data_IF_939506899993
#
_entry.id   IF_939506899993
#
_cell.length_a   1.000
_cell.length_b   1.000
_cell.length_c   1.000
_cell.angle_alpha   90.00
_cell.angle_beta   90.00
_cell.angle_gamma   90.00
#
_symmetry.space_group_name_H-M   'P 1'
#
loop_
_entity.id
_entity.type
_entity.pdbx_description
1 polymer ?
#
# COMPACT_ATOMS: atom_id res chain seq x y z
N UNK A 1 -3.49 4.79 -3.91
CA UNK A 1 -3.94 3.64 -2.92
C UNK A 1 -5.18 3.82 -2.99
N UNK A 2 -5.99 5.29 -3.06
CA UNK A 2 -7.84 5.32 -2.83
C UNK A 2 -8.07 4.57 -4.00
N UNK A 3 -7.82 4.03 -5.54
CA UNK A 3 -8.43 3.33 -6.13
C UNK A 3 -8.72 2.03 -5.97
N UNK A 4 -6.94 2.11 -5.49
CA UNK A 4 -7.07 0.32 -4.88
C UNK A 4 -8.12 -0.43 -4.13
N UNK A 5 -8.23 0.54 -2.83
CA UNK A 5 -8.89 0.31 -1.81
C UNK A 5 -10.75 0.39 -2.56
N UNK A 6 -11.00 1.10 -3.27
CA UNK A 6 -12.17 1.60 -4.18
C UNK A 6 -12.24 -0.26 -4.85
N UNK A 7 -11.10 -0.72 -5.00
CA UNK A 7 -11.17 -2.06 -6.44
C UNK A 7 -11.24 -3.09 -5.27
N UNK A 8 -10.79 -3.00 -4.09
CA UNK A 8 -11.39 -4.05 -2.74
C UNK A 8 -12.20 -4.23 -2.92
N UNK A 9 -13.15 -2.77 -2.59
CA UNK A 9 -14.56 -2.94 -2.37
C UNK A 9 -15.90 -3.74 -3.54
N UNK A 10 -15.06 -4.09 -4.83
CA UNK A 10 -15.80 -4.97 -5.39
C UNK A 10 -15.79 -6.25 -4.80
N UNK A 11 -14.92 -7.13 -4.36
CA UNK A 11 -14.78 -7.94 -3.58
C UNK A 11 -14.97 -7.93 -1.75
N UNK A 12 -15.91 -7.33 -2.20
CA UNK A 12 -16.58 -6.96 -0.46
C UNK A 12 -15.60 -7.03 0.28
N UNK A 13 -14.61 -6.58 0.56
CA UNK A 13 -13.28 -5.93 1.35
C UNK A 13 -13.66 -4.32 1.62
N UNK A 14 -13.80 -4.60 2.93
CA UNK A 14 -14.80 -3.08 3.48
C UNK A 14 -13.24 -2.67 4.06
N UNK A 15 -12.98 -1.35 4.37
CA UNK A 15 -11.78 -0.18 5.37
C UNK A 15 -11.50 -1.24 6.55
N UNK A 16 -12.55 -1.58 7.14
CA UNK A 16 -12.46 -2.16 8.08
C UNK A 16 -11.80 -3.30 8.50
N UNK A 17 -11.43 -3.94 7.26
CA UNK A 17 -11.08 -5.30 7.22
C UNK A 17 -9.35 -5.25 6.38
N UNK A 18 -9.13 -3.89 6.31
CA UNK A 18 -8.20 -3.37 5.73
C UNK A 18 -6.55 -3.45 7.12
N UNK A 19 -5.57 -3.24 6.69
CA UNK A 19 -4.26 -3.14 8.19
C UNK A 19 -3.13 -2.08 7.09
N UNK A 20 -2.54 -1.36 7.70
CA UNK A 20 -1.92 -0.70 7.21
C UNK A 20 -0.41 -0.51 7.89
N UNK A 21 0.76 -0.41 6.93
CA UNK A 21 1.63 -0.33 6.85
C UNK A 21 2.76 0.67 6.50
N UNK A 22 3.19 1.55 7.49
CA UNK A 22 4.14 2.86 7.00
C UNK A 22 5.51 2.20 6.83
N UNK A 23 6.28 2.58 5.93
CA UNK A 23 7.69 2.71 5.76
C UNK A 23 8.60 4.13 5.91
N UNK A 24 9.45 4.09 6.70
CA UNK A 24 9.97 5.70 7.12
C UNK A 24 11.22 6.19 7.39
N UNK A 25 12.03 6.83 7.09
CA UNK A 25 13.33 6.92 7.25
C UNK A 25 13.31 7.70 8.43
N UNK A 26 14.60 7.40 9.01
CA UNK A 26 14.90 7.36 10.84
C UNK A 26 14.65 9.15 11.07
N UNK A 27 15.07 9.93 10.10
CA UNK A 27 14.55 11.59 10.14
C UNK A 27 13.24 11.76 10.48
N UNK A 28 12.12 11.13 9.65
CA UNK A 28 11.04 11.19 9.73
C UNK A 28 10.22 11.11 10.76
N UNK A 29 8.98 12.20 11.18
CA UNK A 29 8.25 12.34 12.08
C UNK A 29 6.88 11.29 12.02
N UNK A 30 6.98 9.99 13.10
CA UNK A 30 5.90 9.09 13.10
C UNK A 30 4.67 9.56 13.28
N UNK A 31 4.56 10.13 13.79
CA UNK A 31 3.05 10.76 14.18
C UNK A 31 2.73 11.68 12.83
N UNK A 32 3.71 12.66 12.24
CA UNK A 32 2.49 13.31 11.41
C UNK A 32 2.46 12.45 10.42
N UNK A 33 3.48 11.79 9.81
CA UNK A 33 3.05 10.01 9.05
C UNK A 33 1.75 9.79 8.93
N UNK A 34 1.84 8.46 10.43
CA UNK A 34 0.73 8.32 10.76
C UNK A 34 -1.18 9.17 10.60
N UNK A 35 -1.05 10.07 10.91
CA UNK A 35 -2.14 11.41 11.21
C UNK A 35 -2.80 11.78 9.77
N UNK A 36 -1.29 11.59 8.81
CA UNK A 36 -1.77 12.28 7.21
C UNK A 36 -2.30 10.98 6.55
N UNK A 37 -1.73 10.10 6.97
CA UNK A 37 -2.53 8.58 5.93
C UNK A 37 -3.60 8.27 6.55
N UNK A 38 -3.82 8.37 8.01
CA UNK A 38 -5.35 8.17 8.42
C UNK A 38 -5.89 8.80 7.96
N UNK A 39 -5.44 10.40 7.77
CA UNK A 39 -6.87 11.21 6.82
C UNK A 39 -7.09 10.96 5.57
N UNK A 40 -5.80 10.58 5.14
CA UNK A 40 -6.18 10.86 3.66
C UNK A 40 -6.59 9.73 3.20
N UNK A 41 -6.98 8.38 4.10
CA UNK A 41 -7.56 6.81 3.39
C UNK A 41 -9.05 6.71 4.10
N UNK A 42 -8.66 7.45 5.34
CA UNK A 42 -10.62 7.48 6.22
C UNK A 42 -9.74 5.78 7.01
N UNK A 43 -8.82 6.02 7.67
CA UNK A 43 -8.93 4.30 7.74
C UNK A 43 -8.53 4.58 9.64
N UNK A 44 -8.88 4.30 10.85
CA UNK A 44 -8.47 4.82 12.20
C UNK A 44 -7.04 4.01 12.42
N UNK A 45 -6.39 5.00 12.95
CA UNK A 45 -5.10 5.14 13.74
C UNK A 45 -5.06 3.00 14.39
N UNK A 46 -6.07 2.92 15.12
CA UNK A 46 -6.45 1.11 15.56
C UNK A 46 -5.89 0.60 14.21
N UNK A 47 -5.93 0.80 12.95
CA UNK A 47 -5.72 -0.30 11.76
C UNK A 47 -3.85 -0.18 11.55
N UNK A 48 -3.23 0.22 12.06
CA UNK A 48 -2.09 0.71 11.55
C UNK A 48 -1.03 0.25 12.39
N UNK A 49 -0.46 -0.90 11.92
CA UNK A 49 0.73 -1.40 12.64
C UNK A 49 1.87 -0.81 12.47
N UNK A 50 2.81 -1.03 13.34
CA UNK A 50 4.60 -0.41 13.89
C UNK A 50 5.03 -0.35 12.68
N UNK A 51 4.99 0.87 12.49
CA UNK A 51 6.20 1.42 11.01
C UNK A 51 7.17 0.87 11.06
N UNK A 52 8.02 0.58 9.92
CA UNK A 52 9.31 -0.14 9.73
C UNK A 52 9.84 1.26 9.64
N UNK A 53 11.16 1.77 10.29
CA UNK A 53 12.00 2.28 10.47
C UNK A 53 13.05 2.14 9.54
N UNK A 54 13.87 2.54 8.43
CA UNK A 54 14.60 2.60 7.84
C UNK A 54 16.22 3.21 8.35
N UNK A 55 16.92 2.48 8.53
CA UNK A 55 18.45 2.90 9.12
C UNK A 55 18.61 4.55 7.72
N UNK A 56 18.36 4.63 7.15
CA UNK A 56 19.23 5.65 5.97
C UNK A 56 18.23 6.69 6.50
N UNK A 57 18.69 8.18 6.27
CA UNK A 57 17.51 9.55 6.23
C UNK A 57 17.50 9.87 5.29
N UNK A 58 16.49 10.17 5.09
CA UNK A 58 15.52 11.01 4.02
C UNK A 58 16.53 12.29 3.46
N UNK A 59 17.21 12.59 4.22
CA UNK A 59 18.23 13.77 3.50
C UNK A 59 19.53 12.91 2.65
N UNK A 60 19.80 11.40 3.03
CA UNK A 60 21.00 10.97 2.41
C UNK A 60 20.23 9.97 1.49
N UNK A 61 19.11 10.32 0.58
CA UNK A 61 18.84 9.50 -0.54
C UNK A 61 19.00 10.16 -1.99
N UNK A 62 19.33 9.94 -2.78
CA UNK A 62 19.15 10.54 -4.38
C UNK A 62 17.92 11.02 -4.65
N UNK A 63 17.12 9.91 -4.58
CA UNK A 63 15.55 10.35 -5.10
C UNK A 63 14.79 10.63 -3.67
N UNK A 64 14.48 12.15 -3.73
CA UNK A 64 13.93 13.04 -2.89
C UNK A 64 12.29 13.21 -3.02
N UNK A 65 11.92 12.89 -4.13
CA UNK A 65 10.80 13.49 -4.22
C UNK A 65 9.51 12.39 -3.67
N UNK A 66 9.76 12.31 -2.50
CA UNK A 66 8.34 11.85 -1.62
C UNK A 66 8.08 12.59 -0.82
N UNK A 67 7.26 12.63 -0.96
CA UNK A 67 6.37 14.02 -0.19
C UNK A 67 6.85 14.25 1.38
N UNK A 68 7.36 13.54 1.74
CA UNK A 68 8.09 13.63 3.38
C UNK A 68 6.82 13.08 3.80
N UNK A 69 6.36 11.95 3.42
CA UNK A 69 5.20 10.84 3.94
C UNK A 69 5.23 9.75 4.32
N UNK A 70 6.61 9.31 3.78
CA UNK A 70 6.85 8.15 3.88
C UNK A 70 5.94 7.16 2.42
N UNK A 71 6.60 5.90 2.58
CA UNK A 71 5.51 5.24 1.88
C UNK A 71 4.74 4.51 2.90
N UNK A 72 3.01 4.17 2.24
CA UNK A 72 1.99 3.28 2.82
C UNK A 72 1.81 2.48 2.11
N UNK A 73 2.21 1.26 2.84
CA UNK A 73 1.33 -0.19 2.23
C UNK A 73 0.23 -0.57 2.79
N UNK A 74 -1.09 -0.88 2.09
CA UNK A 74 -2.32 -1.22 2.76
C UNK A 74 -2.80 -2.59 2.17
N UNK A 75 -2.69 -3.30 3.50
CA UNK A 75 -3.09 -4.74 2.99
C UNK A 75 -4.29 -5.29 3.71
N UNK A 76 -5.09 -6.41 3.44
CA UNK A 76 -5.98 -7.08 4.23
C UNK A 76 -5.88 -8.52 4.12
N UNK A 77 -6.41 -9.52 5.44
CA UNK A 77 -6.02 -10.71 5.68
C UNK A 77 -7.26 -11.36 5.04
N UNK A 78 -7.14 -11.93 3.63
CA UNK A 78 -7.45 -12.83 3.11
C UNK A 78 -6.96 -13.73 2.21
N UNK A 79 -6.28 -15.03 2.68
CA UNK A 79 -5.53 -15.49 1.52
C UNK A 79 -6.24 -15.96 0.47
N UNK A 80 -6.73 -16.70 -0.19
CA UNK A 80 -7.75 -17.43 -0.76
C UNK A 80 -8.33 -16.36 -2.10
N UNK A 81 -8.85 -14.98 -1.39
CA UNK A 81 -8.96 -14.21 -2.35
C UNK A 81 -7.85 -13.06 -2.85
N UNK A 82 -6.78 -13.30 -2.26
CA UNK A 82 -5.48 -12.53 -3.18
C UNK A 82 -4.98 -13.47 -4.10
N UNK A 83 -4.90 -14.95 -3.90
CA UNK A 83 -4.37 -16.09 -4.33
C UNK A 83 -5.33 -15.95 -5.62
N UNK A 84 -6.82 -15.84 -5.76
CA UNK A 84 -7.34 -16.07 -7.11
C UNK A 84 -7.63 -14.18 -7.44
N UNK A 85 -7.41 -13.42 -7.41
CA UNK A 85 -6.66 -11.73 -7.46
C UNK A 85 -5.54 -12.06 -8.53
N UNK A 86 -4.28 -12.67 -8.10
CA UNK A 86 -3.30 -13.06 -8.31
C UNK A 86 -3.31 -14.22 -10.06
N UNK A 87 -3.96 -15.18 -9.89
CA UNK A 87 -4.17 -16.37 -10.66
C UNK A 87 -4.76 -15.23 -12.27
N UNK A 88 -5.55 -14.30 -11.55
CA UNK A 88 -6.85 -13.70 -12.86
C UNK A 88 -5.46 -12.65 -13.51
N UNK A 89 -4.87 -11.78 -12.98
CA UNK A 89 -3.45 -11.06 -13.24
C UNK A 89 -3.07 -11.62 -14.09
N UNK A 90 -1.95 -12.79 -13.63
CA UNK A 90 -1.19 -13.49 -14.02
C UNK A 90 -1.70 -14.14 -15.73
N UNK A 91 -2.85 -14.24 -15.90
CA UNK A 91 -3.35 -14.92 -17.08
C UNK A 91 -3.60 -13.47 -17.81
N UNK A 92 -4.30 -12.50 -17.57
CA UNK A 92 -4.22 -11.64 -18.42
C UNK A 92 -3.20 -10.96 -18.67
N UNK A 93 -2.11 -11.24 -18.15
CA UNK A 93 -0.71 -10.61 -18.46
C UNK A 93 -0.05 -11.73 -19.95
N UNK A 94 -0.63 -12.84 -18.88
CA UNK A 94 -0.21 -13.42 -20.15
C UNK A 94 -0.79 -13.85 -21.48
N UNK A 95 -2.24 -13.30 -21.15
CA UNK A 95 -2.93 -12.73 -22.65
C UNK A 95 -1.97 -11.49 -23.53
N UNK A 96 -1.68 -10.88 -22.71
CA UNK A 96 -1.32 -9.63 -23.36
C UNK A 96 -0.01 -9.63 -24.01
N UNK A 97 1.05 -10.68 -23.50
CA UNK A 97 2.12 -10.96 -24.15
C UNK A 97 1.88 -12.05 -25.65
N UNK A 98 0.84 -12.90 -25.73
CA UNK A 98 0.59 -13.44 -26.84
C UNK A 98 0.31 -12.53 -27.70
N UNK A 99 -0.39 -11.33 -27.57
CA UNK A 99 -1.06 -10.22 -28.57
C UNK A 99 -0.08 -9.52 -29.81
N UNK A 100 1.08 -9.57 -28.64
CA UNK A 100 2.76 -8.54 -29.00
C UNK A 100 3.52 -9.35 -30.10
N UNK A 101 3.72 -11.05 -30.41
CA UNK A 101 4.13 -12.04 -31.17
C UNK A 101 2.90 -12.23 -32.00
N UNK A 102 2.68 -12.21 -32.93
CA UNK A 102 1.79 -12.80 -33.92
C UNK A 102 2.99 -13.49 -35.03
#
# INVERSE_FOLDING_TARGET
LKFFIRWLELFNIQKKNLKVKLHLYSDMNIKKSLDFWSKELKIPLSQFRKPYIKKTSLKSITYTNGFGKGTCCVMFDNRDLWEYIMMGMKYISKMDNKNIHP
#
